data_IF_653125325138
#
_entry.id   IF_653125325138
#
_cell.length_a   1.000
_cell.length_b   1.000
_cell.length_c   1.000
_cell.angle_alpha   90.00
_cell.angle_beta   90.00
_cell.angle_gamma   90.00
#
_symmetry.space_group_name_H-M   'P 1'
#
loop_
_entity.id
_entity.type
_entity.pdbx_description
1 polymer ?
#
# COMPACT_ATOMS: atom_id res chain seq x y z
N UNK A 1 -9.11 5.74 -3.39
CA UNK A 1 -9.78 4.53 -3.08
C UNK A 1 -11.60 5.01 -3.98
N UNK A 2 -12.28 6.38 -3.76
CA UNK A 2 -13.08 7.08 -4.21
C UNK A 2 -13.09 7.33 -5.65
N UNK A 3 -11.72 7.67 -5.68
CA UNK A 3 -11.29 8.40 -7.25
C UNK A 3 -11.39 7.20 -8.22
N UNK A 4 -10.23 6.41 -7.64
CA UNK A 4 -9.91 5.45 -8.50
C UNK A 4 -11.72 4.54 -8.99
N UNK A 5 -12.20 4.05 -8.03
CA UNK A 5 -13.79 3.47 -7.49
C UNK A 5 -14.77 3.74 -8.98
N UNK A 6 -14.60 5.18 -9.02
CA UNK A 6 -15.90 6.28 -9.45
C UNK A 6 -15.36 5.46 -11.29
N UNK A 7 -13.72 5.75 -11.26
CA UNK A 7 -13.66 5.15 -12.94
C UNK A 7 -13.96 4.15 -13.57
N UNK A 8 -13.20 3.08 -12.77
CA UNK A 8 -13.85 1.38 -13.23
C UNK A 8 -14.75 0.95 -12.61
N UNK A 9 -16.38 1.10 -12.78
CA UNK A 9 -17.16 0.29 -12.03
C UNK A 9 -17.39 -0.95 -12.25
N UNK A 10 -16.71 -1.33 -13.51
CA UNK A 10 -17.20 -3.19 -13.71
C UNK A 10 -16.08 -3.79 -12.90
N UNK A 11 -15.02 -3.22 -12.28
CA UNK A 11 -13.55 -4.16 -11.92
C UNK A 11 -13.92 -3.65 -10.81
N UNK A 12 -13.53 -5.39 -10.12
CA UNK A 12 -12.79 -5.31 -8.51
C UNK A 12 -11.83 -4.44 -8.34
N UNK A 13 -11.99 -3.37 -7.39
CA UNK A 13 -10.70 -3.04 -6.36
C UNK A 13 -10.46 -3.08 -5.01
N UNK A 14 -9.43 -3.27 -4.90
CA UNK A 14 -9.18 -3.77 -3.59
C UNK A 14 -7.98 -3.26 -2.75
N UNK A 15 -7.74 -2.68 -1.71
CA UNK A 15 -6.40 -2.29 -1.00
C UNK A 15 -5.91 -3.68 -0.30
N UNK A 16 -4.79 -4.04 -0.58
CA UNK A 16 -3.68 -5.22 0.20
C UNK A 16 -2.80 -4.47 1.56
N UNK A 17 -2.75 -4.22 2.46
CA UNK A 17 -1.93 -3.47 3.26
C UNK A 17 -0.77 -4.43 4.04
N UNK A 18 0.17 -4.43 3.86
CA UNK A 18 0.94 -5.72 4.26
C UNK A 18 1.69 -5.10 5.83
N UNK A 19 1.10 -3.85 6.29
CA UNK A 19 1.53 -3.97 8.02
C UNK A 19 0.51 -4.52 8.75
N UNK A 20 -0.61 -4.61 8.00
CA UNK A 20 -1.84 -5.22 8.54
C UNK A 20 -1.91 -6.56 9.73
N UNK A 21 -1.16 -7.40 8.76
CA UNK A 21 -0.59 -8.84 9.49
C UNK A 21 0.50 -8.81 10.05
N UNK A 22 1.14 -7.80 9.75
CA UNK A 22 2.70 -7.17 11.16
C UNK A 22 1.88 -7.05 12.57
N UNK A 23 0.83 -6.05 12.04
CA UNK A 23 0.25 -5.40 13.75
C UNK A 23 -0.43 -6.75 14.04
N UNK A 24 -1.72 -7.39 13.58
CA UNK A 24 -2.11 -8.63 14.00
C UNK A 24 -1.37 -9.52 14.53
N UNK A 25 -0.33 -10.09 14.18
CA UNK A 25 0.72 -10.86 14.73
C UNK A 25 1.61 -10.22 15.93
N UNK A 26 2.45 -9.20 15.95
CA UNK A 26 2.52 -8.19 17.10
C UNK A 26 1.87 -8.21 18.49
N UNK A 27 0.60 -7.86 18.23
CA UNK A 27 -0.56 -7.57 18.90
C UNK A 27 -0.88 -8.98 19.77
N UNK A 28 -1.26 -10.12 19.15
CA UNK A 28 -1.50 -10.92 19.48
C UNK A 28 -0.29 -11.38 20.59
N UNK A 29 0.83 -11.37 19.83
CA UNK A 29 1.73 -11.87 20.62
C UNK A 29 2.02 -11.23 22.18
N UNK A 30 1.83 -9.82 21.85
CA UNK A 30 1.92 -9.37 23.13
C UNK A 30 0.92 -8.74 23.89
N UNK A 31 0.04 -9.68 23.63
CA UNK A 31 -1.48 -9.06 24.48
C UNK A 31 -2.24 -7.54 24.04
N UNK A 32 -2.01 -6.98 23.03
CA UNK A 32 -2.37 -5.71 23.32
C UNK A 32 -3.34 -5.97 21.89
N UNK A 33 -3.83 -4.77 22.04
CA UNK A 33 -5.53 -4.56 21.32
C UNK A 33 -5.25 -4.25 20.08
N UNK A 34 -5.26 -4.70 19.02
CA UNK A 34 -4.95 -5.03 17.44
C UNK A 34 -5.61 -3.47 16.91
N UNK A 35 -7.03 -3.28 17.63
CA UNK A 35 -7.44 -2.02 16.59
C UNK A 35 -6.52 -0.66 17.11
N UNK A 36 -6.05 -0.25 18.16
CA UNK A 36 -5.27 0.65 19.11
C UNK A 36 -3.84 0.62 17.96
N UNK A 37 -3.36 -0.39 17.04
CA UNK A 37 -2.25 -0.20 16.25
C UNK A 37 -2.46 -0.11 14.74
N UNK A 38 -4.00 0.00 14.56
CA UNK A 38 -4.56 0.35 13.63
C UNK A 38 -4.16 1.85 13.12
N UNK A 39 -4.62 2.83 14.23
CA UNK A 39 -4.96 4.10 14.32
C UNK A 39 -3.32 5.06 14.29
N UNK A 40 -3.00 6.07 14.22
CA UNK A 40 -2.34 7.18 14.20
C UNK A 40 -2.13 7.39 16.09
N UNK A 41 -2.59 7.18 16.70
CA UNK A 41 -2.68 7.07 18.01
C UNK A 41 -1.11 7.13 18.98
N UNK A 42 -1.19 7.65 19.86
CA UNK A 42 0.71 7.17 20.71
C UNK A 42 0.21 6.10 21.45
N UNK A 43 -0.08 5.03 21.52
CA UNK A 43 -0.39 3.94 21.93
C UNK A 43 0.66 2.97 20.23
N UNK A 44 0.51 3.38 19.88
CA UNK A 44 0.91 2.71 18.49
C UNK A 44 2.85 3.54 18.25
N UNK A 45 2.91 4.72 18.73
CA UNK A 45 4.17 4.91 18.29
C UNK A 45 4.73 4.52 19.68
N UNK A 46 4.43 4.44 21.15
CA UNK A 46 5.51 3.76 22.38
C UNK A 46 6.02 2.12 21.54
N UNK A 47 5.34 1.33 20.73
CA UNK A 47 5.90 0.20 20.54
C UNK A 47 5.91 0.12 19.10
N UNK A 48 6.06 1.45 18.20
CA UNK A 48 6.13 0.89 16.84
C UNK A 48 7.93 0.48 16.41
N UNK A 49 8.70 1.51 17.13
CA UNK A 49 10.02 0.09 16.92
C UNK A 49 10.78 -1.21 17.14
N UNK A 50 9.65 -1.91 18.00
CA UNK A 50 9.84 -3.22 18.81
C UNK A 50 9.38 -3.40 17.77
N UNK A 51 7.77 -3.09 17.00
CA UNK A 51 6.95 -3.78 16.30
C UNK A 51 8.03 -3.58 15.08
N UNK A 52 8.41 -3.10 14.39
CA UNK A 52 9.71 -2.61 13.31
C UNK A 52 10.74 -3.91 13.30
N UNK A 53 11.15 -3.59 14.38
CA UNK A 53 12.41 -4.94 14.66
C UNK A 53 11.91 -6.21 14.58
N UNK A 54 10.30 -6.72 15.45
CA UNK A 54 9.95 -8.16 14.97
C UNK A 54 9.55 -8.20 13.84
N UNK A 55 9.16 -7.25 12.88
CA UNK A 55 8.46 -7.51 11.82
C UNK A 55 10.19 -7.91 10.63
N UNK A 56 11.04 -6.88 10.90
CA UNK A 56 12.40 -7.54 10.30
C UNK A 56 12.76 -8.71 10.89
N UNK A 57 12.90 -9.27 11.62
CA UNK A 57 13.34 -10.71 12.14
C UNK A 57 12.71 -11.51 11.43
N UNK A 58 11.11 -11.53 11.17
CA UNK A 58 10.59 -12.61 10.41
C UNK A 58 10.59 -12.32 8.92
N UNK A 59 10.89 -11.28 8.89
CA UNK A 59 11.14 -10.87 7.15
C UNK A 59 13.02 -11.71 6.67
N UNK A 60 13.82 -11.30 7.54
CA UNK A 60 14.78 -11.96 7.46
C UNK A 60 15.05 -13.21 7.44
N UNK A 61 13.84 -14.20 7.85
CA UNK A 61 13.61 -15.89 7.66
C UNK A 61 12.80 -15.74 6.33
N UNK A 62 11.90 -14.62 6.41
CA UNK A 62 11.19 -15.36 5.17
C UNK A 62 10.65 -14.10 4.52
N UNK A 63 11.49 -13.21 3.52
CA UNK A 63 10.99 -11.35 3.29
C UNK A 63 9.46 -11.44 2.49
N UNK A 64 8.79 -12.62 2.38
CA UNK A 64 7.57 -12.79 1.84
C UNK A 64 6.57 -12.74 2.27
N UNK A 65 6.82 -12.95 3.75
CA UNK A 65 5.85 -13.51 5.49
C UNK A 65 4.54 -12.80 4.85
N UNK A 66 4.97 -11.14 5.15
CA UNK A 66 3.66 -10.47 5.51
C UNK A 66 2.96 -9.77 3.82
N UNK A 67 3.59 -10.08 2.98
CA UNK A 67 3.03 -10.23 1.50
C UNK A 67 2.10 -11.52 1.05
N UNK A 68 2.33 -12.45 1.52
CA UNK A 68 1.31 -13.58 1.62
C UNK A 68 0.06 -13.09 2.14
N UNK A 69 0.16 -12.85 3.72
CA UNK A 69 -0.64 -13.23 4.72
C UNK A 69 -1.83 -11.94 4.11
N UNK A 70 -0.91 -10.78 3.82
CA UNK A 70 -1.86 -9.94 3.08
C UNK A 70 -2.32 -9.87 1.97
N UNK A 71 -1.99 -10.29 1.02
CA UNK A 71 -2.72 -11.06 -0.07
C UNK A 71 -4.09 -11.95 0.31
N UNK A 72 -3.74 -13.01 1.24
CA UNK A 72 -4.65 -14.03 1.84
C UNK A 72 -5.68 -13.42 2.51
N UNK A 73 -5.17 -11.96 3.32
CA UNK A 73 -6.39 -11.89 4.55
C UNK A 73 -7.23 -10.73 3.62
N UNK A 74 -6.67 -9.61 2.12
CA UNK A 74 -7.19 -8.94 1.47
C UNK A 74 -8.96 -10.03 0.52
N UNK A 75 -8.29 -11.15 0.16
CA UNK A 75 -9.28 -11.93 -1.03
C UNK A 75 -10.37 -12.30 0.44
N UNK A 76 -10.33 -12.82 1.67
CA UNK A 76 -11.27 -13.04 2.57
C UNK A 76 -12.36 -12.01 2.97
N UNK A 77 -11.37 -11.07 2.91
CA UNK A 77 -12.45 -10.00 3.16
C UNK A 77 -12.97 -9.19 2.54
N UNK A 78 -13.30 -9.70 1.06
CA UNK A 78 -13.80 -9.19 -0.39
C UNK A 78 -14.46 -10.26 -0.87
N UNK A 79 -14.73 -11.54 0.08
CA UNK A 79 -15.62 -12.24 -0.63
C UNK A 79 -17.62 -11.84 -0.11
N UNK A 80 -18.49 -12.12 -1.39
CA UNK A 80 -18.22 -13.00 -1.96
C UNK A 80 -18.10 -12.79 -3.67
N UNK A 81 -17.34 -13.52 -4.24
CA UNK A 81 -17.40 -13.55 -5.32
C UNK A 81 -18.44 -13.79 -5.99
N UNK A 82 -19.14 -13.54 -7.06
CA UNK A 82 -20.45 -13.96 -7.84
C UNK A 82 -20.57 -15.20 -7.68
N UNK A 83 -21.93 -15.84 -7.68
CA UNK A 83 -22.11 -16.99 -7.88
C UNK A 83 -21.40 -17.56 -9.23
N UNK A 84 -20.82 -18.69 -9.41
CA UNK A 84 -20.13 -19.54 -10.76
C UNK A 84 -21.07 -19.48 -11.61
N UNK A 85 -21.84 -19.04 -12.36
CA UNK A 85 -22.60 -19.26 -13.35
C UNK A 85 -22.27 -20.06 -14.37
N UNK A 86 -21.85 -21.37 -13.88
CA UNK A 86 -20.97 -22.27 -15.03
C UNK A 86 -19.62 -22.41 -15.15
N UNK A 87 -18.75 -23.68 -14.55
CA UNK A 87 -17.02 -23.85 -14.67
C UNK A 87 -16.51 -24.31 -15.96
N UNK A 88 -17.48 -23.63 -17.17
CA UNK A 88 -17.20 -23.73 -18.53
C UNK A 88 -16.94 -22.75 -19.59
N UNK A 89 -17.12 -21.05 -18.30
CA UNK A 89 -16.65 -20.28 -18.95
C UNK A 89 -15.49 -19.38 -18.12
N UNK A 90 -14.09 -19.55 -18.45
CA UNK A 90 -13.20 -19.25 -18.26
C UNK A 90 -13.45 -17.37 -18.49
N UNK A 91 -14.40 -16.77 -17.48
CA UNK A 91 -14.26 -15.74 -17.15
C UNK A 91 -13.14 -14.97 -16.77
N UNK A 92 -12.23 -14.29 -17.22
CA UNK A 92 -10.95 -13.68 -16.72
C UNK A 92 -11.62 -12.25 -16.14
N UNK A 93 -11.94 -12.57 -14.83
CA UNK A 93 -12.22 -11.37 -14.02
C UNK A 93 -11.08 -10.11 -13.82
N UNK A 94 -11.20 -8.81 -14.39
CA UNK A 94 -9.93 -8.60 -14.39
C UNK A 94 -10.50 -7.41 -12.91
N UNK A 95 -9.21 -7.44 -11.85
CA UNK A 95 -9.09 -6.97 -10.44
C UNK A 95 -7.83 -6.09 -10.68
N UNK A 96 -7.73 -4.75 -9.67
CA UNK A 96 -7.14 -3.79 -9.85
C UNK A 96 -7.02 -3.85 -8.10
N UNK A 97 -5.56 -4.50 -7.54
CA UNK A 97 -5.08 -4.89 -6.23
C UNK A 97 -4.15 -3.61 -6.19
N UNK A 98 -4.44 -2.50 -4.84
CA UNK A 98 -3.53 -1.44 -4.80
C UNK A 98 -2.73 -2.28 -3.63
N UNK A 99 -1.50 -2.53 -3.29
CA UNK A 99 -0.60 -3.01 -2.74
C UNK A 99 -0.48 -0.82 -1.92
N UNK A 100 -0.47 -0.73 -0.70
CA UNK A 100 -0.81 0.47 -0.30
C UNK A 100 0.35 0.89 0.68
N UNK A 101 1.18 0.39 1.09
CA UNK A 101 2.64 0.33 2.38
C UNK A 101 3.57 -0.19 2.09
N UNK A 102 4.01 -0.77 0.59
CA UNK A 102 5.23 -1.60 0.25
C UNK A 102 6.41 -0.85 1.08
N UNK A 103 7.31 -0.99 1.72
CA UNK A 103 8.72 -0.01 2.56
C UNK A 103 10.03 -1.02 2.14
N UNK A 104 9.88 -1.90 1.48
CA UNK A 104 11.07 -2.96 0.99
C UNK A 104 11.11 -3.03 -0.21
N UNK A 105 12.67 -2.92 -0.74
CA UNK A 105 12.78 -3.40 -2.11
C UNK A 105 12.12 -4.77 -2.58
N UNK A 106 12.25 -6.13 -1.53
CA UNK A 106 11.84 -7.40 -1.56
C UNK A 106 10.40 -7.53 -1.35
N UNK A 107 9.64 -6.71 -1.00
CA UNK A 107 8.10 -6.28 -1.28
C UNK A 107 7.99 -6.59 -3.36
N UNK A 108 8.28 -5.70 -3.68
CA UNK A 108 8.31 -5.80 -5.49
C UNK A 108 8.91 -7.06 -6.02
N UNK A 109 9.94 -7.29 -5.32
CA UNK A 109 10.57 -8.28 -5.68
C UNK A 109 9.48 -9.91 -5.62
N UNK A 110 8.70 -9.93 -4.28
CA UNK A 110 7.95 -10.57 -4.31
C UNK A 110 6.69 -10.53 -5.18
N UNK A 111 6.30 -9.32 -5.29
CA UNK A 111 5.01 -9.58 -6.26
C UNK A 111 5.39 -9.86 -7.90
N UNK A 112 6.87 -9.02 -8.47
CA UNK A 112 7.50 -9.20 -9.78
C UNK A 112 7.45 -11.14 -9.48
N UNK A 113 8.03 -11.53 -8.60
CA UNK A 113 8.14 -12.88 -9.04
C UNK A 113 6.59 -13.74 -8.95
N UNK A 114 5.91 -13.48 -8.41
CA UNK A 114 5.07 -14.53 -7.87
C UNK A 114 3.25 -13.81 -8.81
N UNK A 115 3.69 -12.89 -9.41
CA UNK A 115 2.73 -12.41 -10.16
C UNK A 115 3.01 -12.06 -11.88
N UNK A 116 3.56 -12.94 -12.48
CA UNK A 116 4.27 -12.57 -14.07
C UNK A 116 3.32 -12.05 -14.60
N UNK A 117 1.89 -12.83 -14.58
CA UNK A 117 1.18 -12.80 -15.97
C UNK A 117 0.15 -11.69 -15.75
N UNK A 118 0.32 -10.73 -14.12
CA UNK A 118 -0.05 -9.45 -13.89
C UNK A 118 0.64 -8.00 -14.49
N UNK A 119 0.18 -6.87 -14.96
CA UNK A 119 1.14 -5.81 -15.08
C UNK A 119 1.11 -5.18 -13.38
N UNK A 120 2.23 -5.03 -12.91
CA UNK A 120 2.85 -4.42 -11.64
C UNK A 120 2.59 -3.02 -12.50
N UNK A 121 2.10 -2.31 -11.68
CA UNK A 121 3.17 -0.63 -11.56
C UNK A 121 3.17 0.13 -10.08
N UNK A 122 4.57 0.80 -10.81
CA UNK A 122 5.34 0.92 -8.86
C UNK A 122 4.89 2.60 -8.99
N UNK A 123 3.97 3.00 -8.14
CA UNK A 123 3.88 4.61 -8.19
C UNK A 123 4.50 4.98 -6.44
N UNK A 124 5.38 5.83 -6.71
CA UNK A 124 5.74 6.71 -5.35
C UNK A 124 5.37 7.75 -5.20
N UNK A 125 4.88 8.34 -4.04
CA UNK A 125 4.55 9.46 -3.58
C UNK A 125 5.17 9.91 -2.70
N UNK A 126 5.65 11.47 -3.56
CA UNK A 126 6.57 12.29 -2.13
C UNK A 126 5.88 13.37 -1.84
N UNK A 127 6.24 13.93 -0.76
CA UNK A 127 5.95 15.05 0.04
C UNK A 127 7.39 15.60 0.57
N UNK A 128 7.10 16.99 0.62
CA UNK A 128 8.10 17.86 0.97
C UNK A 128 7.86 17.67 2.46
N UNK A 129 9.76 18.11 3.36
CA UNK A 129 9.50 17.86 4.67
C UNK A 129 8.77 19.27 4.83
N UNK A 130 8.23 20.10 4.72
CA UNK A 130 7.96 21.53 5.47
C UNK A 130 6.53 20.93 5.18
N UNK A 131 6.12 20.74 4.10
CA UNK A 131 4.51 19.84 4.27
C UNK A 131 3.71 19.16 5.02
N UNK A 132 4.86 17.97 5.04
CA UNK A 132 4.33 17.16 6.60
C UNK A 132 4.94 17.58 7.67
N UNK A 133 5.45 18.20 7.79
CA UNK A 133 5.68 18.98 9.05
C UNK A 133 4.23 19.95 9.50
N UNK A 134 4.07 20.92 8.51
CA UNK A 134 2.72 21.34 8.40
C UNK A 134 1.63 20.86 8.76
N UNK A 135 1.34 19.39 8.44
CA UNK A 135 0.30 18.68 8.25
C UNK A 135 0.56 17.69 9.68
N UNK A 136 1.75 17.86 10.61
CA UNK A 136 1.11 17.75 11.93
C UNK A 136 2.37 15.99 11.52
N UNK A 137 3.17 15.91 10.72
CA UNK A 137 4.41 15.15 10.88
C UNK A 137 5.41 15.36 11.85
N UNK A 138 5.82 14.62 12.59
CA UNK A 138 6.93 14.57 13.81
C UNK A 138 8.03 13.76 13.45
N UNK A 139 9.04 14.41 13.03
CA UNK A 139 10.16 13.72 12.45
C UNK A 139 10.80 13.24 13.91
N UNK A 140 11.16 11.70 14.01
CA UNK A 140 11.63 10.88 14.83
C UNK A 140 12.98 10.34 14.64
N UNK A 141 14.09 10.99 15.11
CA UNK A 141 14.97 10.59 14.47
C UNK A 141 15.30 9.16 15.45
N UNK A 142 16.12 8.21 14.49
CA UNK A 142 15.80 6.80 14.98
C UNK A 142 14.99 5.56 14.74
N UNK A 143 14.07 6.47 14.17
CA UNK A 143 12.76 5.69 13.32
C UNK A 143 12.71 6.37 11.81
N UNK A 144 12.74 7.32 11.64
CA UNK A 144 12.24 8.23 10.63
C UNK A 144 13.44 7.77 9.22
N UNK A 145 14.85 8.25 10.04
CA UNK A 145 15.62 7.56 9.29
C UNK A 145 16.76 6.01 9.35
N UNK A 146 15.43 5.09 9.66
CA UNK A 146 15.90 4.00 9.70
C UNK A 146 15.62 3.55 8.00
N UNK A 147 16.03 2.21 7.66
CA UNK A 147 15.74 0.91 6.72
C UNK A 147 14.05 1.17 6.23
N UNK A 148 13.32 0.69 7.21
CA UNK A 148 12.19 1.27 7.05
C UNK A 148 11.38 2.33 6.36
N UNK A 149 11.49 3.07 6.53
CA UNK A 149 11.28 4.41 5.70
C UNK A 149 12.47 4.94 4.62
N UNK A 150 13.69 4.51 4.45
CA UNK A 150 14.80 5.04 3.95
C UNK A 150 15.16 3.61 2.40
N UNK A 151 14.16 2.66 2.97
CA UNK A 151 14.92 1.50 1.72
C UNK A 151 14.80 1.60 0.42
N UNK A 152 13.62 2.32 0.20
CA UNK A 152 13.04 2.42 -0.85
C UNK A 152 13.45 3.99 -1.86
N UNK A 153 14.39 4.73 -1.10
CA UNK A 153 15.20 5.46 -1.98
C UNK A 153 15.87 5.98 -2.83
N UNK A 154 16.71 4.55 -2.68
CA UNK A 154 17.40 4.43 -3.96
C UNK A 154 16.35 3.52 -5.00
N UNK A 155 15.98 3.14 -4.89
CA UNK A 155 14.75 2.36 -6.26
C UNK A 155 14.68 3.29 -6.74
N UNK A 156 15.01 3.15 -8.20
CA UNK A 156 15.03 4.02 -9.27
C UNK A 156 13.57 3.22 -10.07
N UNK A 157 13.41 2.15 -10.12
CA UNK A 157 12.12 1.92 -11.28
C UNK A 157 10.79 2.01 -10.95
N UNK A 158 10.53 3.15 -10.54
CA UNK A 158 8.97 3.70 -10.43
C UNK A 158 8.39 4.10 -12.28
N UNK A 159 7.51 3.62 -12.01
CA UNK A 159 6.17 3.87 -13.11
C UNK A 159 5.70 5.18 -13.12
N UNK A 160 5.52 5.88 -12.03
CA UNK A 160 4.82 6.95 -11.86
C UNK A 160 5.63 7.74 -10.53
N UNK A 161 5.54 8.74 -10.52
CA UNK A 161 6.27 9.71 -9.18
C UNK A 161 5.33 10.40 -8.85
N UNK A 162 4.55 10.79 -7.99
CA UNK A 162 3.65 11.87 -7.67
C UNK A 162 4.43 12.93 -6.74
N UNK A 163 4.06 14.03 -6.56
CA UNK A 163 4.43 14.86 -5.59
C UNK A 163 3.24 15.83 -4.96
N UNK A 164 2.65 14.99 -3.36
CA UNK A 164 1.76 15.71 -2.89
C UNK A 164 2.57 17.27 -1.98
N UNK A 165 3.22 18.27 -3.06
CA UNK A 165 3.62 19.66 -2.41
C UNK A 165 2.47 20.41 -2.17
N UNK A 166 1.56 20.65 -2.25
CA UNK A 166 0.58 21.28 -2.80
C UNK A 166 -0.11 21.23 -0.68
N UNK A 167 -0.40 22.50 -0.40
CA UNK A 167 -1.21 23.31 0.20
C UNK A 167 -2.75 23.37 -0.10
N UNK A 168 -3.58 22.14 0.31
CA UNK A 168 -5.16 22.35 -0.01
C UNK A 168 -5.58 23.81 0.03
N UNK A 169 -5.52 24.50 -0.76
CA UNK A 169 -6.32 25.63 -0.93
C UNK A 169 -7.36 25.83 -1.60
N UNK A 170 -8.29 26.15 -1.55
CA UNK A 170 -10.05 26.21 -1.46
C UNK A 170 -9.69 27.03 -2.96
N UNK A 171 -10.13 26.51 -4.15
CA UNK A 171 -10.39 27.30 -5.58
C UNK A 171 -9.25 27.71 -6.49
N UNK A 172 -8.19 26.79 -5.60
CA UNK A 172 -7.49 26.76 -7.32
C UNK A 172 -7.68 25.64 -7.79
N UNK A 173 -7.50 25.82 -9.30
CA UNK A 173 -8.08 25.05 -10.13
C UNK A 173 -7.18 22.90 -10.29
N UNK A 174 -7.26 22.01 -10.83
CA UNK A 174 -6.52 20.98 -10.77
C UNK A 174 -5.09 20.44 -10.58
N UNK A 175 -5.34 20.23 -9.34
CA UNK A 175 -3.90 20.23 -8.35
C UNK A 175 -3.09 18.71 -9.18
N UNK A 176 -1.46 19.24 -9.00
CA UNK A 176 -0.65 18.59 -9.59
C UNK A 176 -0.84 17.15 -9.07
N UNK A 177 -1.33 16.74 -7.71
CA UNK A 177 -1.64 15.41 -7.96
C UNK A 177 -2.94 14.41 -8.51
N UNK A 178 -3.43 15.19 -8.73
CA UNK A 178 -5.09 15.18 -8.82
C UNK A 178 -4.66 14.94 -10.69
N UNK A 179 -3.94 15.63 -11.63
CA UNK A 179 -3.49 15.61 -12.75
C UNK A 179 -2.76 13.94 -12.75
N UNK A 180 -1.54 13.56 -11.84
CA UNK A 180 -1.11 12.43 -11.91
C UNK A 180 -1.87 11.23 -11.98
N UNK A 181 -2.36 11.80 -11.02
CA UNK A 181 -3.61 10.35 -10.49
C UNK A 181 -4.73 10.12 -11.96
N UNK A 182 -5.21 11.34 -12.67
CA UNK A 182 -5.81 11.08 -13.74
C UNK A 182 -4.76 10.48 -15.18
N UNK A 183 -3.12 10.97 -15.08
CA UNK A 183 -2.17 9.99 -15.85
C UNK A 183 -2.49 8.39 -15.65
N UNK A 184 -1.93 8.35 -14.47
CA UNK A 184 -2.31 6.63 -13.78
C UNK A 184 -3.75 6.08 -14.24
N UNK A 185 -4.56 7.07 -14.26
CA UNK A 185 -6.24 5.89 -14.46
C UNK A 185 -6.37 5.62 -15.91
N UNK A 186 -5.47 6.51 -16.65
CA UNK A 186 -5.41 6.75 -18.25
C UNK A 186 -4.74 5.86 -18.46
N UNK A 187 -3.42 5.17 -17.89
CA UNK A 187 -2.61 4.13 -18.20
C UNK A 187 -3.22 2.80 -18.17
N UNK A 188 -4.48 2.98 -16.74
CA UNK A 188 -4.87 1.67 -16.28
C UNK A 188 -5.83 1.22 -17.07
N UNK A 189 -6.30 2.05 -17.66
CA UNK A 189 -7.60 2.11 -18.80
C UNK A 189 -7.25 1.55 -20.12
N UNK A 190 -5.74 1.94 -20.62
CA UNK A 190 -4.94 1.13 -21.60
C UNK A 190 -4.73 0.26 -21.43
N UNK A 191 -4.50 -0.31 -20.25
CA UNK A 191 -3.43 -2.43 -19.57
C UNK A 191 -5.18 -2.83 -19.53
N UNK A 192 -6.25 -2.62 -19.25
CA UNK A 192 -7.10 -3.22 -18.90
C UNK A 192 -8.47 -2.88 -20.37
N UNK A 193 -8.23 -2.46 -21.13
CA UNK A 193 -8.86 -2.65 -22.44
C UNK A 193 -8.25 -3.55 -23.07
#
# INVERSE_FOLDING_TARGET
>A
MNLINKQFPSIIISICTLSEPLKKEYAKINNLNFNDLMTDGKAKELVRKEMIEFGEKLRKEDFGIFCRKAFIERRIQNLPLPPTTNPSTTNKFKEIILISDCRRPTDFEFFKNNFKNSSIICVRINSKIEIRQKRGFLFIEGIDNEESECALDEYKNWDFNLFNNEEEEEGKGEGEVEKELKNIINYLKQLIN
#
